data_IF_669204819669
#
_entry.id   IF_669204819669
#
_cell.length_a   1.000
_cell.length_b   1.000
_cell.length_c   1.000
_cell.angle_alpha   90.00
_cell.angle_beta   90.00
_cell.angle_gamma   90.00
#
_symmetry.space_group_name_H-M   'P 1'
#
loop_
_entity.id
_entity.type
_entity.pdbx_description
1 polymer ?
#
# COMPACT_ATOMS: atom_id res chain seq x y z
N UNK A 1 3.16 13.84 -5.03
CA UNK A 1 4.54 13.77 -5.48
C UNK A 1 4.38 14.88 -5.95
N UNK A 2 3.44 15.81 -6.34
CA UNK A 2 3.69 17.43 -6.63
C UNK A 2 3.89 18.11 -4.88
N UNK A 3 3.33 17.44 -3.71
CA UNK A 3 4.07 18.40 -2.53
C UNK A 3 5.70 18.14 -2.09
N UNK A 4 5.98 17.16 -2.44
CA UNK A 4 7.45 16.83 -2.14
C UNK A 4 8.64 17.75 -3.22
N UNK A 5 8.44 17.71 -4.69
CA UNK A 5 9.11 18.59 -5.49
C UNK A 5 9.22 20.28 -5.23
N UNK A 6 7.64 20.66 -4.40
CA UNK A 6 7.45 21.97 -3.90
C UNK A 6 8.39 21.60 -2.45
N UNK A 7 9.20 21.11 -2.17
CA UNK A 7 10.36 20.96 -0.99
C UNK A 7 11.81 20.73 -0.87
N UNK A 8 12.35 21.11 -2.38
CA UNK A 8 13.40 21.61 -2.94
C UNK A 8 14.32 20.33 -2.68
N UNK A 9 13.82 19.01 -3.09
CA UNK A 9 14.25 17.44 -2.94
C UNK A 9 15.38 17.35 -4.46
N UNK A 10 15.61 18.50 -5.13
CA UNK A 10 16.21 18.76 -6.19
C UNK A 10 15.49 17.78 -7.31
N UNK A 11 16.16 17.75 -8.86
CA UNK A 11 15.30 17.18 -9.67
C UNK A 11 14.88 15.95 -9.33
N UNK A 12 13.27 15.84 -9.27
CA UNK A 12 12.34 14.75 -8.70
C UNK A 12 11.88 13.97 -10.18
N UNK A 13 11.81 12.73 -10.18
CA UNK A 13 11.53 12.12 -11.45
C UNK A 13 10.33 10.92 -11.47
N UNK A 14 9.17 10.99 -11.22
CA UNK A 14 8.28 10.27 -11.14
C UNK A 14 7.51 9.26 -12.36
N UNK A 15 8.21 7.44 -11.98
CA UNK A 15 7.73 7.15 -12.84
C UNK A 15 6.15 6.34 -12.42
N UNK A 16 5.66 5.92 -13.30
CA UNK A 16 4.39 5.45 -13.23
C UNK A 16 3.81 4.54 -14.14
N UNK A 17 2.71 3.55 -14.12
CA UNK A 17 2.71 3.00 -14.92
C UNK A 17 1.56 3.55 -15.80
N UNK A 18 1.76 3.62 -17.32
CA UNK A 18 1.30 3.63 -17.98
C UNK A 18 -0.41 3.33 -18.88
N UNK A 19 0.10 2.24 -18.92
CA UNK A 19 -1.25 0.92 -19.81
C UNK A 19 -1.63 0.43 -17.99
N UNK A 20 -2.86 0.44 -17.52
CA UNK A 20 -3.26 -0.28 -16.62
C UNK A 20 -3.78 -1.75 -17.00
N UNK A 21 -4.39 -1.59 -18.42
CA UNK A 21 -4.40 -2.92 -19.04
C UNK A 21 -3.48 -4.35 -19.01
N UNK A 22 -2.43 -3.11 -19.39
CA UNK A 22 -0.98 -4.45 -19.43
C UNK A 22 -0.33 -4.59 -18.12
N UNK A 23 -0.67 -3.15 -17.03
CA UNK A 23 -0.01 -4.22 -15.55
C UNK A 23 -1.22 -4.98 -15.30
N UNK A 24 -2.48 -4.67 -14.88
CA UNK A 24 -3.33 -5.88 -14.71
C UNK A 24 -3.40 -7.00 -15.44
N UNK A 25 -2.66 -7.22 -16.70
CA UNK A 25 -2.52 -8.51 -17.24
C UNK A 25 -1.07 -9.08 -16.89
N UNK A 26 -0.51 -8.51 -16.04
CA UNK A 26 1.10 -9.15 -15.61
C UNK A 26 0.84 -9.70 -14.59
N UNK A 27 1.17 -11.46 -14.73
CA UNK A 27 0.94 -12.59 -13.01
C UNK A 27 1.73 -11.34 -12.02
N UNK A 28 0.91 -11.62 -10.77
CA UNK A 28 0.74 -11.50 -9.43
C UNK A 28 2.14 -11.60 -9.06
N UNK A 29 2.63 -12.42 -9.37
CA UNK A 29 3.73 -13.41 -8.87
C UNK A 29 4.77 -12.72 -9.34
N UNK A 30 5.00 -11.87 -10.64
CA UNK A 30 5.99 -11.73 -11.73
C UNK A 30 5.84 -10.23 -11.48
N UNK A 31 4.56 -9.58 -10.94
CA UNK A 31 4.27 -8.27 -10.91
C UNK A 31 5.29 -6.80 -10.50
N UNK A 32 6.12 -7.40 -9.51
CA UNK A 32 7.47 -6.70 -8.96
C UNK A 32 8.42 -6.57 -9.92
N UNK A 33 8.77 -8.20 -10.31
CA UNK A 33 9.77 -8.13 -11.45
C UNK A 33 10.02 -7.29 -12.55
N UNK A 34 8.73 -7.26 -13.37
CA UNK A 34 8.42 -7.22 -14.37
C UNK A 34 7.95 -5.25 -14.46
N UNK A 35 7.50 -5.17 -13.76
CA UNK A 35 7.47 -3.47 -13.27
C UNK A 35 8.93 -3.23 -13.09
N UNK A 36 9.66 -3.48 -11.81
CA UNK A 36 10.83 -3.29 -11.78
C UNK A 36 11.82 -2.98 -13.29
N UNK A 37 11.81 -3.95 -13.68
CA UNK A 37 12.39 -4.14 -15.40
C UNK A 37 12.23 -2.90 -16.13
N UNK A 38 10.85 -2.72 -16.62
CA UNK A 38 10.20 -1.52 -16.93
C UNK A 38 10.47 -0.26 -16.55
N UNK A 39 10.90 0.17 -14.85
CA UNK A 39 10.84 1.82 -14.32
C UNK A 39 12.69 1.67 -14.77
N UNK A 40 13.74 0.26 -14.62
CA UNK A 40 15.36 0.13 -14.66
C UNK A 40 15.72 0.43 -16.35
N UNK A 41 14.89 0.29 -17.43
CA UNK A 41 15.13 0.18 -18.87
C UNK A 41 14.88 2.14 -18.93
N UNK A 42 13.50 2.25 -18.81
CA UNK A 42 13.39 3.86 -18.60
C UNK A 42 14.33 4.72 -17.64
N UNK A 43 15.26 4.14 -16.46
CA UNK A 43 16.13 4.97 -15.81
C UNK A 43 17.65 5.14 -16.56
N UNK A 44 17.56 3.74 -17.40
CA UNK A 44 19.10 4.03 -18.11
C UNK A 44 18.76 4.30 -19.65
N UNK A 45 18.17 4.28 -20.28
CA UNK A 45 17.77 5.07 -21.65
C UNK A 45 17.65 6.58 -21.17
N UNK A 46 17.52 7.21 -20.16
CA UNK A 46 17.67 8.35 -19.70
C UNK A 46 19.23 9.00 -19.48
N UNK A 47 20.25 7.00 -19.44
CA UNK A 47 21.48 7.56 -19.45
C UNK A 47 21.68 7.92 -17.73
N UNK A 48 20.86 8.03 -16.83
CA UNK A 48 21.05 8.03 -15.25
C UNK A 48 22.26 6.80 -14.99
N UNK A 49 23.06 7.22 -13.88
CA UNK A 49 24.53 6.28 -13.54
C UNK A 49 24.35 6.71 -12.17
N UNK A 50 24.16 7.29 -11.43
CA UNK A 50 23.73 7.41 -9.80
C UNK A 50 22.06 7.53 -9.37
N UNK A 51 21.36 6.86 -8.70
CA UNK A 51 19.80 7.47 -8.56
C UNK A 51 19.69 6.96 -7.41
N UNK A 52 18.61 7.89 -6.50
CA UNK A 52 18.17 8.03 -5.35
C UNK A 52 16.72 7.21 -5.69
N UNK A 53 16.72 6.28 -5.16
CA UNK A 53 14.90 5.48 -5.05
C UNK A 53 14.14 6.03 -4.05
N UNK A 54 13.00 5.96 -3.88
CA UNK A 54 11.65 6.47 -3.45
C UNK A 54 10.63 5.59 -3.43
N UNK A 55 9.93 5.23 -2.73
CA UNK A 55 9.08 4.34 -2.72
C UNK A 55 7.74 3.53 -1.90
N UNK A 56 7.06 4.03 -1.93
CA UNK A 56 5.75 4.57 -0.80
C UNK A 56 5.02 3.13 -1.32
N UNK A 57 4.48 2.54 0.43
CA UNK A 57 3.88 1.24 -0.13
C UNK A 57 4.18 0.27 -0.94
N UNK A 58 3.71 -0.70 -2.03
CA UNK A 58 3.58 -1.23 -2.71
C UNK A 58 4.80 -0.42 -3.72
N UNK A 59 4.84 0.88 -3.86
CA UNK A 59 6.56 1.60 -4.91
C UNK A 59 7.44 1.02 -3.76
N UNK A 60 7.16 1.18 -2.85
CA UNK A 60 8.82 1.15 -2.53
C UNK A 60 9.32 -0.80 -2.22
N UNK A 61 8.12 -1.99 -2.53
CA UNK A 61 8.82 -3.22 -2.91
C UNK A 61 9.22 -3.06 -4.27
N UNK A 62 8.58 -2.68 -5.00
CA UNK A 62 9.10 -1.86 -7.06
C UNK A 62 10.10 -1.26 -6.41
N UNK A 63 10.65 -0.74 -5.73
CA UNK A 63 11.78 0.31 -5.53
C UNK A 63 13.17 -0.53 -5.35
N UNK A 64 13.26 -1.46 -4.25
CA UNK A 64 13.76 -2.10 -3.49
C UNK A 64 14.01 -3.42 -5.27
N UNK A 65 13.04 -3.86 -6.07
CA UNK A 65 13.70 -4.58 -6.90
C UNK A 65 14.38 -3.85 -7.68
N UNK A 66 13.67 -2.75 -8.09
CA UNK A 66 14.48 -2.18 -8.97
C UNK A 66 16.11 -1.35 -8.51
N UNK A 67 16.25 -1.41 -7.58
CA UNK A 67 17.39 -1.06 -6.87
C UNK A 67 18.29 -2.28 -6.98
N UNK A 68 17.52 -3.73 -6.41
CA UNK A 68 18.77 -5.07 -7.16
C UNK A 68 18.67 -4.99 -8.81
N UNK A 69 18.23 -4.47 -9.64
CA UNK A 69 18.13 -5.09 -11.37
C UNK A 69 19.07 -3.94 -11.75
N UNK A 70 19.27 -2.78 -11.17
CA UNK A 70 19.49 -1.43 -11.92
C UNK A 70 21.54 -1.56 -11.34
N UNK A 71 21.69 -2.38 -10.15
CA UNK A 71 22.80 -2.87 -9.25
C UNK A 71 23.56 -3.75 -10.45
N UNK A 72 22.87 -4.38 -10.83
CA UNK A 72 23.78 -5.45 -11.46
C UNK A 72 23.62 -5.27 -13.03
N UNK A 73 22.70 -4.15 -13.86
CA UNK A 73 23.21 -3.01 -14.48
C UNK A 73 24.31 -2.54 -14.82
N UNK A 74 25.13 -2.15 -13.37
CA UNK A 74 26.02 -0.95 -13.33
C UNK A 74 25.69 0.20 -12.67
N UNK A 75 24.16 0.56 -12.54
CA UNK A 75 23.83 1.97 -12.28
C UNK A 75 23.81 1.62 -10.59
N UNK A 76 24.30 2.85 -10.48
CA UNK A 76 25.06 3.16 -8.71
C UNK A 76 23.08 3.61 -7.96
N UNK A 77 23.01 2.97 -7.00
CA UNK A 77 21.98 2.79 -6.16
C UNK A 77 22.61 3.43 -5.21
N UNK A 78 22.78 4.71 -4.91
CA UNK A 78 23.45 5.99 -3.64
C UNK A 78 22.57 6.09 -2.58
N UNK A 79 21.25 5.61 -2.71
CA UNK A 79 20.21 5.90 -1.75
C UNK A 79 18.95 5.21 -1.88
N UNK A 80 18.07 3.74 -1.01
CA UNK A 80 16.87 3.78 -1.18
C UNK A 80 16.38 3.85 -0.10
N UNK A 81 15.27 4.53 -0.03
CA UNK A 81 13.94 5.17 1.35
C UNK A 81 12.66 4.10 0.48
N UNK A 82 12.43 3.69 1.93
CA UNK A 82 11.16 3.17 1.34
C UNK A 82 10.10 3.17 2.76
N UNK A 83 8.80 3.66 1.99
CA UNK A 83 7.69 5.22 3.35
C UNK A 83 7.12 3.81 3.07
N UNK A 84 7.06 3.47 4.43
CA UNK A 84 5.56 2.61 4.55
C UNK A 84 5.34 1.41 4.04
N UNK A 85 6.38 1.25 3.55
CA UNK A 85 6.86 -0.25 2.61
C UNK A 85 6.81 -1.76 3.78
N UNK A 86 5.89 -2.65 2.98
CA UNK A 86 6.19 -4.19 3.69
C UNK A 86 5.84 -4.99 2.63
N UNK A 87 6.30 -6.23 2.53
CA UNK A 87 5.33 -7.71 1.82
C UNK A 87 4.22 -8.07 2.44
N UNK A 88 2.96 -7.84 2.08
CA UNK A 88 2.26 -9.08 2.54
C UNK A 88 2.35 -10.34 2.34
N UNK A 89 1.93 -10.91 3.72
CA UNK A 89 1.98 -12.43 3.64
C UNK A 89 0.37 -12.72 4.19
N UNK A 90 -0.31 -12.61 3.91
CA UNK A 90 -1.72 -12.66 3.95
C UNK A 90 -3.03 -12.84 2.66
N UNK A 91 -3.88 -13.09 2.78
CA UNK A 91 -4.79 -13.39 1.61
C UNK A 91 -6.39 -13.02 1.78
N UNK A 92 -6.60 -12.29 0.83
CA UNK A 92 -8.09 -11.70 1.11
C UNK A 92 -8.85 -12.83 -0.05
N UNK A 93 -9.28 -14.02 0.79
CA UNK A 93 -10.33 -14.62 0.03
C UNK A 93 -11.69 -14.49 -0.35
N UNK A 94 -11.86 -13.36 0.44
CA UNK A 94 -13.53 -12.27 0.26
C UNK A 94 -13.01 -11.14 -0.23
N UNK A 95 -13.80 -10.88 -1.29
CA UNK A 95 -13.91 -9.63 -2.34
C UNK A 95 -14.19 -8.19 -1.34
N UNK A 96 -15.68 -8.54 -0.67
CA UNK A 96 -16.06 -7.91 0.55
C UNK A 96 -15.42 -6.90 1.32
N UNK A 97 -14.11 -7.69 1.99
CA UNK A 97 -13.63 -6.84 2.76
C UNK A 97 -12.21 -6.47 2.22
N UNK A 98 -11.86 -6.99 0.81
CA UNK A 98 -10.93 -6.18 0.19
C UNK A 98 -11.27 -4.85 -0.21
N UNK A 99 -12.53 -5.06 -1.08
CA UNK A 99 -13.41 -3.60 -1.02
C UNK A 99 -13.46 -2.70 -0.21
N UNK A 100 -13.89 -3.39 0.93
CA UNK A 100 -13.91 -1.92 2.14
C UNK A 100 -12.94 -1.60 2.15
N UNK A 101 -11.66 -2.25 2.48
CA UNK A 101 -10.03 -1.69 2.98
C UNK A 101 -10.09 -0.69 1.75
N UNK A 102 -10.42 -0.70 0.30
CA UNK A 102 -10.65 -0.25 -0.56
C UNK A 102 -10.86 1.25 -0.74
N UNK A 103 -12.53 0.94 -0.20
CA UNK A 103 -13.34 2.07 0.11
C UNK A 103 -12.44 3.23 1.04
N UNK A 104 -12.52 2.48 2.13
CA UNK A 104 -11.93 3.39 3.38
C UNK A 104 -10.59 4.03 2.76
N UNK A 105 -9.34 3.70 1.93
CA UNK A 105 -8.24 4.18 1.22
C UNK A 105 -8.65 5.33 0.46
N UNK A 106 -10.23 5.44 0.25
CA UNK A 106 -10.51 6.80 -0.33
C UNK A 106 -11.60 7.59 0.47
N UNK A 107 -11.11 7.46 1.82
CA UNK A 107 -11.79 8.06 2.82
C UNK A 107 -13.09 7.87 3.38
N UNK A 108 -13.86 6.56 3.07
CA UNK A 108 -14.94 6.04 3.48
C UNK A 108 -14.51 5.58 4.57
N UNK A 109 -15.62 5.75 5.80
CA UNK A 109 -15.53 4.82 6.80
C UNK A 109 -16.34 3.39 6.80
N UNK A 110 -16.55 2.46 7.74
CA UNK A 110 -17.63 1.60 7.25
C UNK A 110 -18.46 2.45 8.29
N UNK A 111 -18.31 3.19 8.85
CA UNK A 111 -19.64 4.08 9.74
C UNK A 111 -19.94 5.04 8.54
N UNK A 112 -19.78 4.75 7.73
CA UNK A 112 -20.43 5.91 6.36
C UNK A 112 -21.23 5.14 5.86
N UNK A 113 -20.82 4.23 5.51
CA UNK A 113 -21.47 2.69 5.12
C UNK A 113 -22.60 2.20 5.40
N UNK A 114 -22.80 2.11 6.91
CA UNK A 114 -23.84 1.94 7.57
C UNK A 114 -23.67 2.52 8.89
N UNK A 115 -24.45 3.09 9.40
CA UNK A 115 -24.98 3.79 10.56
C UNK A 115 -24.73 2.93 11.70
N UNK A 116 -24.82 1.54 11.95
CA UNK A 116 -24.72 0.55 13.33
C UNK A 116 -23.91 -0.04 13.52
N UNK A 117 -22.75 0.32 12.43
CA UNK A 117 -21.52 -0.25 12.86
C UNK A 117 -20.28 1.06 13.09
N UNK A 118 -19.57 0.86 13.88
CA UNK A 118 -18.23 1.68 14.30
C UNK A 118 -17.59 0.87 13.79
N UNK A 119 -16.31 1.36 13.82
CA UNK A 119 -15.07 1.35 12.68
C UNK A 119 -14.56 0.27 13.61
N UNK A 120 -14.18 0.50 14.81
CA UNK A 120 -13.80 -0.25 16.03
C UNK A 120 -14.47 -1.82 15.89
N UNK A 121 -15.72 -1.77 16.41
CA UNK A 121 -16.29 -3.52 15.98
C UNK A 121 -16.14 -4.11 14.93
N UNK A 122 -15.80 -3.12 13.67
CA UNK A 122 -15.11 -3.59 12.59
C UNK A 122 -14.14 -4.25 12.50
N UNK A 123 -13.31 -3.76 13.40
CA UNK A 123 -11.60 -4.16 13.17
C UNK A 123 -11.61 -5.56 13.75
N UNK A 124 -12.43 -5.52 15.36
CA UNK A 124 -11.73 -6.60 16.14
C UNK A 124 -12.63 -7.89 15.53
N UNK A 125 -13.85 -7.52 14.74
CA UNK A 125 -14.42 -8.47 14.42
C UNK A 125 -13.74 -9.39 13.04
N UNK A 126 -13.03 -8.64 12.21
CA UNK A 126 -12.35 -9.22 11.48
C UNK A 126 -11.03 -9.49 11.63
N UNK A 127 -10.25 -9.21 13.23
CA UNK A 127 -9.40 -9.80 13.77
C UNK A 127 -10.17 -11.65 13.49
N UNK A 128 -11.09 -11.78 14.82
CA UNK A 128 -11.41 -13.09 15.02
C UNK A 128 -11.97 -13.72 13.54
N UNK A 129 -12.49 -12.93 12.80
CA UNK A 129 -12.75 -13.76 11.55
C UNK A 129 -11.42 -14.40 10.50
N UNK A 130 -10.70 -13.95 10.73
CA UNK A 130 -8.72 -14.06 10.40
C UNK A 130 -8.18 -15.60 10.79
N UNK A 131 -7.79 -16.23 9.62
CA UNK A 131 -7.40 -17.87 10.12
C UNK A 131 -5.90 -17.61 9.90
N UNK A 132 -5.51 -17.57 11.39
CA UNK A 132 -4.03 -17.55 11.03
C UNK A 132 -3.45 -19.10 10.87
N UNK A 133 -3.62 -19.89 10.79
CA UNK A 133 -2.92 -21.21 9.93
C UNK A 133 -2.80 -21.04 8.61
N UNK A 134 -4.01 -20.54 8.20
CA UNK A 134 -4.01 -20.57 6.98
C UNK A 134 -3.48 -19.03 5.77
N UNK A 135 -3.53 -18.06 7.45
CA UNK A 135 -3.45 -16.35 7.00
C UNK A 135 -3.87 -15.77 5.72
N UNK A 136 -5.37 -16.16 6.08
CA UNK A 136 -6.50 -15.53 5.52
C UNK A 136 -7.79 -15.17 6.19
N UNK A 137 -8.46 -13.99 5.17
CA UNK A 137 -9.94 -14.16 5.82
C UNK A 137 -10.66 -14.81 4.55
N UNK A 138 -11.83 -15.57 4.58
CA UNK A 138 -12.60 -15.70 3.84
C UNK A 138 -14.37 -15.54 4.42
N UNK A 139 -14.97 -16.06 3.24
CA UNK A 139 -16.40 -16.21 4.06
C UNK A 139 -17.05 -16.73 5.04
N UNK A 140 -16.18 -18.09 5.33
CA UNK A 140 -16.39 -18.99 6.36
C UNK A 140 -15.96 -18.39 7.54
N UNK A 141 -14.49 -17.57 7.44
CA UNK A 141 -14.20 -16.89 9.06
C UNK A 141 -15.19 -16.06 9.64
N UNK A 142 -15.90 -15.19 8.22
CA UNK A 142 -16.76 -14.10 8.39
C UNK A 142 -18.20 -14.55 8.85
N UNK A 143 -18.39 -16.05 7.98
CA UNK A 143 -19.69 -16.12 9.22
C UNK A 143 -19.71 -17.48 10.44
N UNK A 144 -18.28 -17.64 10.75
CA UNK A 144 -18.05 -18.41 12.24
C UNK A 144 -17.62 -17.44 13.10
N UNK A 145 -17.61 -15.81 13.35
CA UNK A 145 -18.03 -15.10 13.94
C UNK A 145 -19.18 -15.39 14.59
N UNK A 146 -19.81 -15.88 15.60
CA UNK A 146 -21.16 -15.53 16.55
C UNK A 146 -21.00 -14.69 17.51
N UNK A 147 -20.34 -14.25 18.09
CA UNK A 147 -20.49 -13.12 19.06
C UNK A 147 -21.42 -12.24 18.68
N UNK A 148 -22.56 -12.13 20.03
CA UNK A 148 -23.52 -11.33 19.42
C UNK A 148 -22.90 -9.58 19.71
N UNK A 149 -22.21 -9.59 20.24
CA UNK A 149 -21.34 -8.24 20.18
C UNK A 149 -21.34 -7.55 18.96
N UNK A 150 -21.16 -8.15 17.50
CA UNK A 150 -20.97 -7.97 16.80
C UNK A 150 -22.00 -8.41 15.42
N UNK A 151 -23.04 -8.25 16.20
CA UNK A 151 -24.50 -8.78 15.30
C UNK A 151 -24.75 -7.63 14.28
N UNK A 152 -24.41 -6.45 14.49
CA UNK A 152 -24.57 -5.37 13.49
C UNK A 152 -23.31 -5.58 12.13
N UNK A 153 -22.10 -5.81 12.35
CA UNK A 153 -21.05 -6.22 12.07
C UNK A 153 -21.38 -7.33 11.04
N UNK A 154 -21.35 -8.46 11.72
CA UNK A 154 -22.01 -9.50 10.99
C UNK A 154 -23.09 -9.58 9.79
N UNK A 155 -24.31 -9.01 10.25
CA UNK A 155 -25.39 -8.56 9.33
C UNK A 155 -24.97 -7.41 8.30
N UNK A 156 -24.46 -6.56 8.11
CA UNK A 156 -23.72 -5.91 6.99
C UNK A 156 -23.00 -6.19 6.34
N UNK A 157 -21.92 -7.16 6.62
CA UNK A 157 -20.95 -8.26 5.76
C UNK A 157 -21.45 -9.25 5.20
N UNK A 158 -23.07 -9.81 5.56
CA UNK A 158 -23.82 -10.84 4.95
C UNK A 158 -24.70 -10.17 4.59
N UNK A 159 -25.07 -8.98 4.18
CA UNK A 159 -25.82 -8.17 2.94
C UNK A 159 -24.56 -7.75 2.18
N UNK A 160 -23.89 -7.30 2.30
CA UNK A 160 -22.85 -7.52 0.96
C UNK A 160 -22.66 -8.27 0.19
N UNK A 161 -22.02 -9.59 0.93
CA UNK A 161 -21.80 -11.27 0.40
C UNK A 161 -22.79 -11.08 -0.35
N UNK A 162 -24.15 -10.98 0.12
CA UNK A 162 -25.59 -11.04 -0.72
C UNK A 162 -25.82 -10.00 -2.36
N UNK A 163 -25.15 -9.33 -2.25
CA UNK A 163 -25.25 -8.29 -3.25
C UNK A 163 -24.41 -8.81 -4.54
N UNK A 164 -24.37 -8.32 -5.24
CA UNK A 164 -23.86 -8.48 -6.95
C UNK A 164 -22.70 -7.63 -6.73
N UNK A 165 -21.28 -7.58 -7.55
CA UNK A 165 -20.51 -6.35 -7.33
C UNK A 165 -20.80 -4.98 -7.84
N UNK A 166 -21.50 -5.22 -8.51
CA UNK A 166 -21.94 -3.91 -9.39
C UNK A 166 -23.01 -3.16 -8.69
N UNK A 167 -23.98 -3.91 -7.48
CA UNK A 167 -24.64 -3.15 -6.60
C UNK A 167 -24.16 -2.86 -5.56
N UNK A 168 -23.14 -3.21 -4.92
CA UNK A 168 -21.90 -3.23 -4.28
C UNK A 168 -21.05 -1.68 -4.02
N UNK A 169 -20.61 -1.40 -5.46
CA UNK A 169 -20.13 -0.47 -6.00
C UNK A 169 -20.92 0.44 -6.49
N UNK A 170 -22.03 0.62 -7.22
CA UNK A 170 -23.35 1.45 -6.48
C UNK A 170 -23.47 2.24 -5.57
N UNK A 171 -23.49 1.50 -4.58
CA UNK A 171 -23.85 1.75 -3.44
C UNK A 171 -22.55 2.37 -3.00
N UNK A 172 -21.42 2.58 -2.82
CA UNK A 172 -20.36 2.83 -2.46
C UNK A 172 -19.78 4.27 -3.06
N UNK A 173 -20.18 4.28 -4.72
CA UNK A 173 -20.35 5.66 -5.62
C UNK A 173 -20.98 6.56 -4.63
N UNK A 174 -22.73 6.20 -4.57
CA UNK A 174 -23.29 6.95 -3.29
C UNK A 174 -22.60 7.51 -1.85
N UNK A 175 -22.21 6.88 -1.50
CA UNK A 175 -22.12 6.99 0.24
C UNK A 175 -20.82 7.91 -0.70
N UNK A 176 -19.56 7.56 -1.35
CA UNK A 176 -18.91 8.78 -1.97
C UNK A 176 -19.01 10.14 -1.85
N UNK A 177 -20.14 10.36 -3.01
CA UNK A 177 -21.10 11.54 -3.61
C UNK A 177 -21.38 12.19 -2.12
N UNK A 178 -22.09 11.44 -0.74
CA UNK A 178 -22.86 12.09 0.27
C UNK A 178 -21.71 12.59 0.83
N UNK A 179 -20.55 11.64 1.67
CA UNK A 179 -19.76 12.20 2.60
C UNK A 179 -18.65 13.19 1.72
N UNK A 180 -17.80 12.94 0.45
CA UNK A 180 -17.29 13.56 0.17
C UNK A 180 -17.18 14.85 -1.07
N UNK A 181 -18.53 14.75 -0.98
CA UNK A 181 -19.15 15.31 -2.40
C UNK A 181 -18.39 15.72 -3.74
N UNK A 182 -18.05 14.28 -4.00
CA UNK A 182 -17.30 13.59 -5.49
C UNK A 182 -18.15 13.24 -5.70
N UNK A 183 -18.68 12.89 -7.40
CA UNK A 183 -18.99 12.26 -8.19
C UNK A 183 -18.22 11.06 -8.98
N UNK A 184 -17.88 9.79 -8.99
CA UNK A 184 -17.34 8.94 -9.20
C UNK A 184 -18.48 7.68 -9.90
N UNK A 185 -17.71 7.58 -11.05
CA UNK A 185 -18.65 6.68 -12.04
C UNK A 185 -18.30 5.53 -11.76
N UNK A 186 -19.46 4.22 -11.72
CA UNK A 186 -19.23 3.25 -10.99
C UNK A 186 -17.99 2.83 -12.14
N UNK A 187 -18.13 2.08 -13.25
CA UNK A 187 -17.47 1.87 -14.24
C UNK A 187 -15.50 2.34 -13.38
N UNK A 188 -15.70 3.80 -13.39
CA UNK A 188 -13.93 4.37 -13.21
C UNK A 188 -13.67 3.76 -11.08
N UNK A 189 -14.71 3.57 -10.74
CA UNK A 189 -14.27 2.86 -9.41
C UNK A 189 -14.51 1.62 -9.39
N UNK A 190 -15.02 0.39 -10.24
CA UNK A 190 -14.42 -0.47 -10.34
C UNK A 190 -12.94 -0.77 -10.84
N UNK A 191 -12.71 -0.25 -11.86
CA UNK A 191 -11.12 -0.11 -12.67
C UNK A 191 -9.97 0.09 -11.37
N UNK A 192 -10.29 1.15 -10.66
CA UNK A 192 -9.43 1.68 -9.67
C UNK A 192 -9.41 0.20 -8.95
N UNK A 193 -10.62 -0.31 -8.39
CA UNK A 193 -10.53 -1.33 -7.34
C UNK A 193 -9.66 -2.67 -7.94
N UNK A 194 -9.48 -2.81 -9.27
CA UNK A 194 -9.29 -3.69 -10.13
C UNK A 194 -7.67 -3.79 -10.20
N UNK A 195 -7.08 -2.49 -10.17
CA UNK A 195 -5.99 -2.17 -9.81
C UNK A 195 -5.70 -2.31 -8.44
N UNK A 196 -6.13 -1.91 -7.65
CA UNK A 196 -5.84 -1.97 -6.26
C UNK A 196 -5.47 -3.65 -5.57
N UNK A 197 -6.40 -4.12 -5.67
CA UNK A 197 -6.68 -5.67 -5.83
C UNK A 197 -5.27 -6.59 -6.34
N UNK A 198 -5.41 -5.99 -7.86
CA UNK A 198 -4.08 -6.55 -8.41
C UNK A 198 -2.84 -5.91 -7.66
N UNK A 199 -2.49 -4.79 -6.88
CA UNK A 199 -1.45 -4.38 -6.18
C UNK A 199 -1.38 -5.05 -4.55
N UNK A 200 -2.62 -5.53 -4.24
CA UNK A 200 -2.26 -5.96 -2.64
C UNK A 200 -2.03 -7.26 -3.30
N UNK A 201 -2.39 -8.17 -4.59
CA UNK A 201 -2.29 -9.83 -4.55
C UNK A 201 -0.22 -9.82 -4.98
N UNK A 202 -0.36 -8.54 -5.61
CA UNK A 202 1.14 -8.62 -6.30
C UNK A 202 2.41 -8.13 -5.03
N UNK A 203 1.83 -7.75 -3.90
CA UNK A 203 2.32 -7.26 -2.41
C UNK A 203 2.56 -9.04 -1.85
N UNK A 204 1.84 -9.77 -2.31
CA UNK A 204 2.05 -10.81 -1.50
C UNK A 204 3.37 -11.96 -2.03
N UNK A 205 4.44 -11.51 -1.55
CA UNK A 205 5.59 -12.03 -2.04
C UNK A 205 6.50 -12.06 -0.67
N UNK A 206 7.68 -12.95 -1.10
CA UNK A 206 8.89 -12.84 -0.42
C UNK A 206 10.01 -12.04 -1.22
N UNK A 207 10.51 -10.45 -0.79
CA UNK A 207 11.50 -9.94 -1.48
C UNK A 207 12.86 -10.54 -1.20
N UNK A 208 13.47 -10.60 -2.60
CA UNK A 208 14.76 -10.96 -2.66
C UNK A 208 16.04 -10.47 -1.46
N UNK A 209 16.70 -10.96 -1.08
CA UNK A 209 18.14 -10.21 0.01
C UNK A 209 18.39 -9.22 -1.21
N UNK A 210 18.63 -7.83 -0.48
CA UNK A 210 19.45 -6.71 -0.78
C UNK A 210 20.56 -6.44 -0.59
N UNK A 211 21.89 -6.18 -1.07
CA UNK A 211 23.20 -6.04 -0.81
C UNK A 211 23.74 -4.67 -0.39
N UNK A 212 22.91 -3.15 -0.63
CA UNK A 212 22.62 -2.59 -0.05
C UNK A 212 22.28 -1.58 1.08
N UNK A 213 21.94 -0.55 1.31
CA UNK A 213 21.45 -0.11 2.53
C UNK A 213 20.15 0.09 2.23
N UNK A 214 18.98 0.24 2.96
CA UNK A 214 17.62 0.67 3.03
C UNK A 214 17.49 1.39 3.99
N UNK A 215 16.96 2.76 3.91
CA UNK A 215 16.40 3.71 4.83
C UNK A 215 14.56 3.17 4.56
N UNK A 216 13.88 2.66 5.69
CA UNK A 216 13.04 2.46 6.30
C UNK A 216 11.63 3.50 6.93
N UNK A 217 11.06 4.36 6.06
CA UNK A 217 10.63 5.53 7.05
C UNK A 217 9.23 4.75 7.58
N UNK A 218 9.23 4.92 8.68
CA UNK A 218 7.86 3.97 9.39
C UNK A 218 7.03 5.34 10.14
N UNK A 219 5.94 5.00 9.87
CA UNK A 219 5.08 5.64 10.65
C UNK A 219 4.14 5.45 12.02
N UNK A 220 4.07 6.52 12.78
CA UNK A 220 4.23 6.19 13.97
C UNK A 220 2.35 6.09 14.59
N UNK A 221 1.83 6.54 13.83
CA UNK A 221 0.16 6.53 13.91
C UNK A 221 -0.46 5.28 13.29
N UNK A 222 -1.07 4.21 13.96
CA UNK A 222 -2.02 3.12 13.04
C UNK A 222 -2.82 3.41 12.45
N UNK A 223 -2.92 2.73 11.36
CA UNK A 223 -3.55 2.74 10.51
C UNK A 223 -5.13 2.05 10.86
N UNK A 224 -6.12 2.89 10.91
CA UNK A 224 -7.46 2.66 11.37
C UNK A 224 -8.28 1.53 10.58
N UNK A 225 -7.53 0.96 9.51
CA UNK A 225 -8.27 -0.74 8.81
C UNK A 225 -6.74 -1.20 8.20
N UNK A 226 -5.69 -1.75 8.91
CA UNK A 226 -5.02 -2.70 9.23
C UNK A 226 -5.48 -3.57 10.36
N UNK A 227 -5.32 -4.83 9.84
CA UNK A 227 -5.95 -5.75 10.70
C UNK A 227 -4.32 -6.50 11.58
N UNK A 228 -3.65 -6.70 10.59
CA UNK A 228 -2.47 -6.99 10.98
C UNK A 228 -1.65 -6.63 11.78
N UNK A 229 -1.06 -6.74 12.74
CA UNK A 229 0.42 -6.50 13.56
C UNK A 229 1.06 -6.01 12.41
N UNK A 230 1.71 -4.61 12.56
CA UNK A 230 2.50 -4.16 11.54
C UNK A 230 4.23 -4.24 12.55
N UNK A 231 4.36 -4.82 13.65
CA UNK A 231 5.18 -4.55 14.75
C UNK A 231 6.68 -6.30 14.33
N UNK A 232 5.95 -6.75 13.17
CA UNK A 232 7.08 -7.29 12.41
C UNK A 232 7.92 -7.10 11.21
N UNK A 233 7.38 -5.58 10.88
CA UNK A 233 7.75 -5.09 9.88
C UNK A 233 9.67 -4.95 9.55
N UNK A 234 10.03 -4.39 10.67
CA UNK A 234 11.64 -4.27 11.17
C UNK A 234 12.33 -5.86 11.16
N UNK A 235 11.60 -6.69 11.82
CA UNK A 235 12.28 -7.91 11.38
C UNK A 235 12.49 -8.59 9.80
N UNK A 236 11.24 -8.00 8.87
CA UNK A 236 11.19 -8.86 7.82
C UNK A 236 12.23 -7.77 6.89
N UNK A 237 12.74 -6.74 7.10
CA UNK A 237 13.34 -5.89 6.65
C UNK A 237 14.85 -6.43 7.22
N UNK A 238 14.79 -6.70 8.31
CA UNK A 238 16.18 -7.11 9.02
C UNK A 238 16.44 -8.35 7.93
N UNK A 239 15.97 -9.52 7.86
CA UNK A 239 16.44 -10.64 6.80
C UNK A 239 16.44 -10.39 5.72
N UNK A 240 16.03 -9.11 4.94
CA UNK A 240 16.23 -8.85 3.35
C UNK A 240 17.48 -8.17 3.22
N UNK A 241 17.55 -6.89 4.15
CA UNK A 241 18.89 -6.26 4.15
C UNK A 241 20.30 -6.49 4.73
N UNK A 242 20.78 -6.90 3.79
CA UNK A 242 22.37 -7.40 3.99
C UNK A 242 23.34 -6.16 4.58
N UNK A 243 22.92 -5.17 3.91
CA UNK A 243 23.36 -3.40 4.42
C UNK A 243 23.04 -3.33 5.52
N UNK A 244 22.83 -2.12 5.40
CA UNK A 244 22.92 -0.87 7.30
C UNK A 244 21.10 -1.06 6.52
N UNK A 245 20.39 -1.07 7.48
CA UNK A 245 18.65 -1.20 8.09
C UNK A 245 18.63 0.38 8.83
N UNK A 246 18.27 1.60 8.45
CA UNK A 246 18.07 2.82 8.83
C UNK A 246 16.47 3.01 8.95
N UNK A 247 16.37 2.59 10.10
CA UNK A 247 14.66 2.61 10.24
C UNK A 247 14.21 4.54 10.96
N UNK A 248 13.43 4.63 10.63
CA UNK A 248 13.43 6.32 10.99
C UNK A 248 11.79 6.33 11.58
N UNK A 249 11.42 6.68 12.80
CA UNK A 249 10.32 6.97 12.45
C UNK A 249 9.50 8.12 11.89
N UNK A 250 8.77 8.22 11.68
CA UNK A 250 7.73 9.74 10.66
C UNK A 250 6.72 10.10 11.24
N UNK A 251 5.98 10.92 11.14
CA UNK A 251 4.74 11.26 11.68
C UNK A 251 3.42 11.00 10.71
N UNK A 252 2.29 10.55 11.45
CA UNK A 252 1.24 10.06 10.74
C UNK A 252 1.24 9.10 10.74
N UNK A 253 -0.05 8.01 9.73
CA UNK A 253 -0.38 6.67 9.25
C UNK A 253 -0.15 6.10 7.67
N UNK A 254 -0.15 5.16 7.10
CA UNK A 254 0.00 5.54 5.91
C UNK A 254 -0.47 5.74 4.97
N UNK A 255 -1.89 6.57 5.15
CA UNK A 255 -1.86 7.49 4.32
C UNK A 255 -1.38 9.12 4.74
N UNK A 256 -1.58 9.18 5.63
CA UNK A 256 -1.72 10.75 6.18
C UNK A 256 -0.28 10.84 6.25
N UNK A 257 0.98 10.38 6.27
CA UNK A 257 2.37 10.80 5.94
C UNK A 257 2.42 11.04 4.64
N UNK A 258 1.64 10.95 3.99
CA UNK A 258 2.10 11.71 2.27
C UNK A 258 0.56 12.22 1.98
N UNK A 259 -0.53 12.57 2.61
CA UNK A 259 -1.24 13.42 2.17
C UNK A 259 -1.61 14.53 3.08
N UNK A 260 -0.87 14.87 4.47
CA UNK A 260 -1.18 15.29 5.57
C UNK A 260 0.36 17.05 5.03
N UNK A 261 -0.31 18.17 4.61
CA UNK A 261 0.66 19.00 4.28
C UNK A 261 2.07 19.18 5.49
N UNK A 262 2.04 18.94 6.29
CA UNK A 262 2.77 18.90 7.66
C UNK A 262 3.72 17.75 7.70
N UNK A 263 2.77 16.75 7.76
CA UNK A 263 3.80 15.22 7.77
C UNK A 263 5.23 15.40 6.24
N UNK A 264 4.14 15.40 5.22
CA UNK A 264 4.93 15.77 3.54
C UNK A 264 5.89 16.65 4.02
N UNK A 265 6.00 17.79 4.60
CA UNK A 265 7.13 18.68 4.92
C UNK A 265 8.29 18.03 5.89
N UNK A 266 7.91 17.50 7.04
CA UNK A 266 8.96 16.46 7.55
C UNK A 266 9.32 15.52 6.89
N UNK A 267 8.64 14.59 6.22
CA UNK A 267 8.98 13.88 5.68
C UNK A 267 10.09 14.32 4.66
N UNK A 268 9.67 15.11 3.56
CA UNK A 268 10.63 15.88 2.48
C UNK A 268 11.96 15.91 3.52
N UNK A 269 12.05 16.29 5.17
CA UNK A 269 13.70 17.38 5.41
C UNK A 269 14.06 15.57 5.83
N UNK A 270 13.35 14.60 6.24
CA UNK A 270 13.98 13.19 6.40
C UNK A 270 14.74 12.78 5.23
N UNK A 271 14.08 12.69 4.01
CA UNK A 271 14.39 12.69 2.72
C UNK A 271 15.59 13.52 2.14
N UNK A 272 15.64 14.53 2.43
CA UNK A 272 16.68 15.33 2.02
C UNK A 272 18.65 15.14 2.89
N UNK A 273 18.28 14.22 4.05
CA UNK A 273 19.56 14.24 4.83
C UNK A 273 20.67 13.20 3.76
N UNK A 274 20.96 11.93 3.22
CA UNK A 274 21.57 11.77 2.47
C UNK A 274 22.15 12.10 1.24
N UNK A 275 21.03 13.29 0.82
CA UNK A 275 21.61 13.99 -0.43
C UNK A 275 22.72 15.07 -0.12
N UNK A 276 22.20 15.34 1.06
CA UNK A 276 23.58 16.58 1.91
C UNK A 276 24.80 15.71 2.08
N UNK A 277 25.33 14.63 2.58
CA UNK A 277 26.07 13.32 2.96
C UNK A 277 26.98 13.57 1.99
N UNK A 278 26.57 13.04 0.54
CA UNK A 278 27.52 12.68 -0.31
C UNK A 278 27.92 13.79 -1.32
N UNK A 279 27.45 14.83 -1.01
CA UNK A 279 27.66 16.03 -1.82
C UNK A 279 28.91 16.84 -1.19
N UNK A 280 29.08 16.54 0.36
CA UNK A 280 29.99 16.92 1.30
C UNK A 280 31.58 16.18 1.14
#
# INVERSE_FOLDING_TARGET
MNHMVEQNLGPVIGISVKDSERYCSIDEKNLLEEVAQDYCDQIIERGYRNVQLIGYSLGGLIALESARQLSEKGVNVVDLTLIDSMPVNYHFNTEVVLELIFITNLGITVEDLYNNVNNQDFKDFIALAYNEEKRTIDEEGILGVVDDRYAEVRSALSELISMSTEARFSSYSKVIKRVRNEEIRIEMLLDYYRIYKHNVNGSNITPMVYFGDIRLLHPIEPMEFVFLDTEGAEIIWDDICIGNLDVVEISGNHLSCIQNDKYVKELAEVIKKPIVDYLT
#
